data_IF_200329907159
#
_entry.id   IF_200329907159
#
_cell.length_a   1.000
_cell.length_b   1.000
_cell.length_c   1.000
_cell.angle_alpha   90.00
_cell.angle_beta   90.00
_cell.angle_gamma   90.00
#
_symmetry.space_group_name_H-M   'P 1'
#
loop_
_entity.id
_entity.type
_entity.pdbx_description
1 polymer ?
#
# COMPACT_ATOMS: atom_id res chain seq x y z
N UNK A 1 -11.17 0.54 -20.98
CA UNK A 1 -9.65 -0.39 -19.59
C UNK A 1 -9.69 -1.64 -19.81
N UNK A 2 -10.63 -2.78 -20.14
CA UNK A 2 -10.14 -4.31 -19.88
C UNK A 2 -9.20 -4.81 -20.99
N UNK A 3 -9.23 -4.12 -22.31
CA UNK A 3 -7.90 -4.51 -23.15
C UNK A 3 -6.43 -4.39 -22.37
N UNK A 4 -6.69 -3.30 -21.66
CA UNK A 4 -5.02 -2.88 -21.55
C UNK A 4 -5.05 -4.33 -20.34
N UNK A 5 -5.66 -4.56 -19.29
CA UNK A 5 -5.29 -5.55 -18.09
C UNK A 5 -5.28 -6.91 -19.05
N UNK A 6 -5.51 -7.10 -20.37
CA UNK A 6 -5.56 -8.43 -21.08
C UNK A 6 -4.40 -8.41 -21.44
N UNK A 7 -3.59 -7.38 -21.73
CA UNK A 7 -2.42 -7.12 -22.79
C UNK A 7 -1.30 -7.73 -21.69
N UNK A 8 -1.56 -7.60 -20.18
CA UNK A 8 -0.74 -7.93 -18.82
C UNK A 8 -0.11 -9.35 -19.01
N UNK A 9 -0.91 -9.73 -19.58
CA UNK A 9 -1.34 -11.45 -19.83
C UNK A 9 0.09 -12.06 -20.82
N UNK A 10 0.63 -11.49 -21.83
CA UNK A 10 1.48 -11.59 -22.51
C UNK A 10 3.27 -10.72 -22.26
N UNK A 11 2.88 -10.32 -21.30
CA UNK A 11 4.36 -9.72 -20.89
C UNK A 11 5.15 -10.99 -19.88
N UNK A 12 6.46 -11.47 -20.30
CA UNK A 12 7.13 -12.38 -19.63
C UNK A 12 7.49 -11.93 -18.21
N UNK A 13 7.15 -12.85 -17.25
CA UNK A 13 7.04 -12.64 -15.50
C UNK A 13 8.73 -12.88 -15.19
N UNK A 14 9.78 -13.36 -16.06
CA UNK A 14 11.01 -13.75 -15.71
C UNK A 14 12.02 -13.02 -16.54
N UNK A 15 12.44 -12.15 -16.45
CA UNK A 15 13.71 -10.95 -17.16
C UNK A 15 14.83 -10.78 -16.02
N UNK A 16 15.56 -10.86 -16.93
CA UNK A 16 16.94 -10.58 -16.25
C UNK A 16 17.57 -10.72 -14.92
N UNK A 17 16.78 -11.76 -14.70
CA UNK A 17 17.03 -12.58 -13.08
C UNK A 17 15.99 -12.11 -12.17
N UNK A 18 15.14 -10.79 -12.32
CA UNK A 18 13.90 -10.54 -11.59
C UNK A 18 12.73 -11.55 -11.99
N UNK A 19 12.12 -11.60 -11.04
CA UNK A 19 10.55 -12.24 -10.99
C UNK A 19 9.65 -10.83 -11.11
N UNK A 20 8.87 -10.30 -12.26
CA UNK A 20 7.85 -9.22 -12.15
C UNK A 20 6.52 -9.68 -11.89
N UNK A 21 6.02 -8.77 -11.18
CA UNK A 21 4.76 -9.02 -10.71
C UNK A 21 3.56 -7.61 -11.39
N UNK A 22 3.10 -7.93 -11.70
CA UNK A 22 2.04 -7.25 -13.13
C UNK A 22 0.95 -6.81 -12.21
N UNK A 23 0.40 -5.72 -11.92
CA UNK A 23 -0.66 -5.29 -10.87
C UNK A 23 -1.05 -3.80 -11.50
N UNK A 24 -1.85 -3.59 -10.20
CA UNK A 24 -2.04 -2.02 -10.74
C UNK A 24 -2.50 -1.62 -8.91
N UNK A 25 -2.61 -0.34 -8.87
CA UNK A 25 -2.98 0.21 -7.57
C UNK A 25 -4.57 0.67 -7.96
N UNK A 26 -5.45 0.33 -7.09
CA UNK A 26 -6.89 0.52 -6.91
C UNK A 26 -7.14 1.78 -6.23
N UNK A 27 -8.31 2.32 -6.52
CA UNK A 27 -8.77 3.87 -5.62
C UNK A 27 -9.74 2.47 -4.63
N UNK A 28 -9.77 3.21 -3.41
CA UNK A 28 -10.72 2.41 -2.60
C UNK A 28 -11.74 3.84 -2.36
N UNK A 29 -13.07 3.72 -2.51
CA UNK A 29 -13.80 5.05 -3.21
C UNK A 29 -15.09 5.15 -2.44
N UNK A 30 -15.10 4.60 -0.86
CA UNK A 30 -15.80 4.62 0.24
C UNK A 30 -15.30 3.79 1.45
N UNK A 31 -16.24 4.04 2.44
CA UNK A 31 -16.05 3.49 4.12
C UNK A 31 -16.45 1.47 3.66
N UNK A 32 -17.09 1.75 2.59
CA UNK A 32 -17.44 0.22 2.36
C UNK A 32 -15.99 -0.77 1.40
N UNK A 33 -15.16 -0.15 1.63
CA UNK A 33 -14.22 -0.56 1.14
C UNK A 33 -13.92 -0.78 -0.53
N UNK A 34 -14.82 -0.32 -1.35
CA UNK A 34 -15.32 -0.81 -2.46
C UNK A 34 -14.29 -0.13 -3.55
N UNK A 35 -13.51 -0.73 -4.52
CA UNK A 35 -12.53 -0.42 -5.28
C UNK A 35 -13.44 0.39 -6.95
N UNK A 36 -12.16 0.80 -7.81
CA UNK A 36 -12.68 1.03 -8.80
C UNK A 36 -12.65 -0.29 -9.93
N UNK A 37 -11.99 -0.96 -9.77
CA UNK A 37 -11.95 -2.12 -10.57
C UNK A 37 -13.04 -3.48 -10.28
N UNK A 38 -13.64 -3.73 -11.10
CA UNK A 38 -14.36 -5.03 -11.33
C UNK A 38 -13.47 -6.04 -10.79
N UNK A 39 -14.03 -7.14 -9.76
CA UNK A 39 -13.60 -8.68 -9.41
C UNK A 39 -12.96 -9.19 -10.50
N UNK A 40 -13.23 -9.33 -11.84
CA UNK A 40 -13.14 -9.83 -13.06
C UNK A 40 -11.51 -9.52 -13.69
N UNK A 41 -11.51 -8.19 -13.69
CA UNK A 41 -9.59 -7.48 -14.14
C UNK A 41 -8.93 -8.23 -12.71
N UNK A 42 -9.18 -7.81 -11.32
CA UNK A 42 -8.86 -8.51 -10.27
C UNK A 42 -7.91 -9.87 -10.23
N UNK A 43 -8.79 -10.87 -10.98
CA UNK A 43 -8.62 -12.19 -10.65
C UNK A 43 -7.02 -12.12 -11.83
N UNK A 44 -7.22 -11.36 -13.14
CA UNK A 44 -6.05 -11.34 -13.73
C UNK A 44 -5.01 -10.52 -13.65
N UNK A 45 -4.50 -9.98 -12.59
CA UNK A 45 -3.37 -9.34 -11.75
C UNK A 45 -2.38 -10.25 -11.15
N UNK A 46 -1.43 -9.96 -10.70
CA UNK A 46 -0.16 -11.03 -10.02
C UNK A 46 -0.33 -10.06 -8.76
N UNK A 47 -0.52 -8.97 -8.78
CA UNK A 47 -0.77 -8.50 -7.74
C UNK A 47 -1.84 -6.77 -7.34
N UNK A 48 -2.23 -6.30 -6.58
CA UNK A 48 -3.23 -5.59 -6.22
C UNK A 48 -2.88 -3.95 -5.23
N UNK A 49 -2.58 -3.64 -5.33
CA UNK A 49 -2.28 -2.24 -3.77
C UNK A 49 -3.35 -1.17 -4.15
N UNK A 50 -3.94 -1.42 -2.80
CA UNK A 50 -5.35 -0.28 -2.40
C UNK A 50 -5.07 0.72 -2.04
N UNK A 51 -5.19 1.84 -2.09
CA UNK A 51 -5.02 3.07 -1.71
C UNK A 51 -5.93 3.54 -1.95
N UNK A 52 -6.12 5.13 -1.15
CA UNK A 52 -7.17 6.24 -0.79
C UNK A 52 -6.73 7.19 -1.59
N UNK A 53 -7.48 8.44 -2.51
CA UNK A 53 -6.97 9.01 -2.86
C UNK A 53 -8.30 9.90 -3.06
N UNK A 54 -7.93 11.36 -2.71
CA UNK A 54 -8.55 12.70 -2.74
C UNK A 54 -9.66 12.89 -4.21
N UNK A 55 -9.34 12.80 -5.08
CA UNK A 55 -10.44 12.31 -6.09
C UNK A 55 -11.34 11.41 -5.98
N UNK A 56 -10.95 10.24 -5.55
CA UNK A 56 -12.07 9.04 -5.67
C UNK A 56 -12.30 9.06 -4.35
N UNK A 57 -12.29 8.69 -3.07
CA UNK A 57 -12.76 8.90 -1.98
C UNK A 57 -14.01 9.69 -1.67
N UNK A 58 -14.93 9.11 -1.78
CA UNK A 58 -16.23 9.61 -1.97
C UNK A 58 -16.75 10.01 -0.51
N UNK A 59 -16.57 9.43 0.49
CA UNK A 59 -17.43 9.79 2.18
C UNK A 59 -16.23 10.45 2.94
N UNK A 60 -17.06 11.25 4.18
CA UNK A 60 -15.79 12.15 4.54
C UNK A 60 -14.57 11.80 5.46
N UNK A 61 -13.75 12.17 5.55
CA UNK A 61 -12.43 11.69 5.63
C UNK A 61 -12.26 11.82 7.27
N UNK A 62 -12.76 11.37 7.91
CA UNK A 62 -12.92 10.85 9.43
C UNK A 62 -12.37 10.18 9.79
N UNK A 63 -11.61 9.77 11.31
CA UNK A 63 -10.98 8.99 11.44
C UNK A 63 -11.61 7.52 11.37
N UNK A 64 -13.02 7.07 11.52
CA UNK A 64 -13.62 5.56 11.26
C UNK A 64 -13.93 5.44 9.87
N UNK A 65 -14.52 6.54 9.01
CA UNK A 65 -14.39 6.31 7.50
C UNK A 65 -13.61 5.68 7.18
N UNK A 66 -12.31 6.63 6.97
CA UNK A 66 -10.95 5.58 6.71
C UNK A 66 -10.71 4.65 7.18
N UNK A 67 -10.67 4.55 8.45
CA UNK A 67 -10.33 2.83 8.96
C UNK A 67 -10.88 2.16 8.84
N UNK A 68 -12.50 2.03 8.29
CA UNK A 68 -13.54 0.99 8.10
C UNK A 68 -13.28 0.68 6.35
N UNK A 69 -12.88 2.20 5.50
CA UNK A 69 -12.86 1.94 4.25
C UNK A 69 -11.16 0.42 4.25
N UNK A 70 -9.99 1.09 4.97
CA UNK A 70 -9.34 0.13 4.76
C UNK A 70 -9.43 -1.25 5.37
N UNK A 71 -9.86 -1.72 6.42
CA UNK A 71 -10.75 -2.91 7.52
C UNK A 71 -11.66 -3.37 6.10
N UNK A 72 -12.33 -3.04 5.26
CA UNK A 72 -13.26 -3.10 4.82
C UNK A 72 -12.63 -4.07 3.45
N UNK A 73 -11.05 -2.97 2.81
CA UNK A 73 -10.78 -3.44 1.39
C UNK A 73 -9.86 -5.19 1.69
N UNK A 74 -9.47 -4.74 3.06
CA UNK A 74 -8.72 -5.73 3.92
C UNK A 74 -9.65 -7.39 3.00
N UNK A 75 -10.34 -7.16 3.16
CA UNK A 75 -11.21 -8.48 2.94
C UNK A 75 -11.57 -9.28 1.61
N UNK A 76 -10.92 -8.15 0.98
CA UNK A 76 -11.38 -8.46 -0.48
C UNK A 76 -9.82 -9.41 -1.09
N UNK A 77 -10.18 -10.31 -1.40
CA UNK A 77 -9.39 -11.86 -1.64
C UNK A 77 -8.04 -11.29 -2.62
N UNK A 78 -8.40 -10.48 -3.61
CA UNK A 78 -7.46 -9.99 -4.30
C UNK A 78 -6.77 -8.87 -3.99
N UNK A 79 -6.81 -7.92 -2.65
CA UNK A 79 -6.43 -7.19 -2.26
C UNK A 79 -4.47 -7.52 -1.56
N UNK A 80 -3.46 -7.17 -1.76
CA UNK A 80 -2.99 -7.85 -1.59
C UNK A 80 -1.48 -6.88 -0.57
N UNK A 81 -1.82 -5.52 -1.19
CA UNK A 81 -0.91 -4.48 -0.51
C UNK A 81 -1.90 -3.07 -0.09
N UNK A 82 -1.78 -2.46 1.09
CA UNK A 82 -2.24 -1.07 1.10
C UNK A 82 -1.19 0.24 1.38
N UNK A 83 -1.40 1.01 0.22
CA UNK A 83 -0.75 2.06 -0.22
C UNK A 83 -0.60 2.80 0.33
N UNK A 84 -0.12 3.52 0.47
CA UNK A 84 0.34 4.69 1.50
C UNK A 84 -0.14 5.20 2.73
N UNK A 85 -0.71 4.48 3.68
CA UNK A 85 -1.33 4.56 4.92
C UNK A 85 -0.98 5.49 5.37
N UNK A 86 -0.01 6.02 5.32
CA UNK A 86 0.76 7.25 6.31
C UNK A 86 0.25 8.54 6.08
N UNK A 87 -0.33 8.80 4.60
CA UNK A 87 -1.05 10.25 4.43
C UNK A 87 -2.08 10.95 5.36
N UNK A 88 -1.29 12.07 5.92
CA UNK A 88 -2.05 12.59 6.87
C UNK A 88 -3.71 12.91 6.63
N UNK A 89 -4.03 13.35 5.20
CA UNK A 89 -5.36 13.82 4.48
C UNK A 89 -6.38 13.03 4.75
N UNK A 90 -6.02 11.16 5.15
CA UNK A 90 -6.40 10.49 5.64
C UNK A 90 -6.43 9.97 7.02
N UNK A 91 -6.81 10.52 7.93
CA UNK A 91 -6.73 10.09 9.39
C UNK A 91 -6.91 8.96 9.39
N UNK A 92 -6.10 7.61 10.31
CA UNK A 92 -6.30 6.33 10.53
C UNK A 92 -6.37 6.30 11.88
N UNK A 93 -6.86 5.01 12.41
CA UNK A 93 -6.47 4.57 13.62
C UNK A 93 -5.61 3.54 13.44
N UNK A 94 -4.09 3.75 13.67
CA UNK A 94 -3.33 2.75 12.89
C UNK A 94 -3.29 1.49 13.91
N UNK A 95 -3.91 1.29 15.21
CA UNK A 95 -3.57 -0.05 15.32
C UNK A 95 -4.68 -0.75 15.14
N UNK A 96 -5.71 -0.01 14.78
CA UNK A 96 -6.97 -1.00 14.18
C UNK A 96 -6.55 -1.20 12.76
N UNK A 97 -6.01 -0.65 11.94
CA UNK A 97 -5.05 -1.01 10.41
C UNK A 97 -4.36 -2.32 10.61
N UNK A 98 -3.59 -2.44 11.45
CA UNK A 98 -2.35 -2.95 11.33
C UNK A 98 -2.74 -4.34 12.75
N UNK A 99 -3.86 -4.26 13.02
CA UNK A 99 -4.33 -5.44 13.74
C UNK A 99 -5.12 -6.30 12.53
N UNK A 100 -5.82 -5.33 11.67
CA UNK A 100 -6.69 -6.23 10.33
C UNK A 100 -5.82 -6.60 9.75
N UNK A 101 -5.16 -6.22 8.98
CA UNK A 101 -3.44 -6.65 8.28
C UNK A 101 -3.19 -8.21 8.87
N UNK A 102 -2.75 -7.94 10.18
CA UNK A 102 -2.89 -9.27 10.53
C UNK A 102 -3.48 -10.16 10.45
N UNK A 103 -4.47 -10.02 10.50
CA UNK A 103 -6.21 -11.11 10.42
C UNK A 103 -6.13 -11.38 9.09
N UNK A 104 -5.75 -10.63 7.85
CA UNK A 104 -6.22 -10.80 6.35
C UNK A 104 -4.20 -11.38 5.92
N UNK A 105 -3.52 -10.87 6.11
CA UNK A 105 -2.39 -11.38 5.81
C UNK A 105 -1.92 -10.14 4.72
N UNK A 106 -2.76 -9.45 4.92
CA UNK A 106 -2.44 -8.49 3.91
C UNK A 106 -0.96 -7.26 4.06
N UNK A 107 -0.25 -7.00 3.06
CA UNK A 107 1.37 -6.17 3.70
C UNK A 107 0.45 -4.95 3.88
N UNK A 108 1.21 -4.20 5.08
CA UNK A 108 1.21 -2.30 4.58
C UNK A 108 2.30 -2.04 3.90
N UNK A 109 1.94 -0.94 3.06
CA UNK A 109 3.42 -0.47 2.18
C UNK A 109 4.37 0.68 3.12
N UNK A 110 5.36 1.04 3.06
CA UNK A 110 6.30 1.93 3.33
C UNK A 110 6.74 2.61 2.12
N UNK A 111 5.94 3.45 1.95
CA UNK A 111 6.10 4.34 0.38
C UNK A 111 7.25 5.66 0.60
N UNK A 112 8.40 5.04 -0.23
CA UNK A 112 9.71 6.00 -0.43
C UNK A 112 8.80 7.55 -0.68
N UNK A 113 8.09 7.31 -1.48
CA UNK A 113 7.57 8.39 -2.64
C UNK A 113 7.06 9.74 -1.25
N UNK A 114 5.81 9.07 -0.40
CA UNK A 114 5.54 9.66 0.41
C UNK A 114 6.10 10.60 1.70
N UNK A 115 7.38 9.92 2.00
CA UNK A 115 8.53 10.54 2.82
C UNK A 115 9.36 11.16 2.38
N UNK A 116 9.20 12.00 1.11
CA UNK A 116 10.14 12.73 0.69
C UNK A 116 10.16 14.26 1.31
N UNK A 117 11.08 14.79 1.61
CA UNK A 117 10.24 16.11 2.14
C UNK A 117 9.53 17.09 1.21
N UNK A 118 9.70 17.52 0.23
CA UNK A 118 8.91 18.12 -0.88
C UNK A 118 7.51 17.19 -1.55
N UNK A 119 7.11 16.35 -0.56
CA UNK A 119 6.06 15.50 -1.00
C UNK A 119 4.65 16.70 -0.83
N UNK A 120 3.46 16.02 -1.38
CA UNK A 120 2.42 16.76 -1.30
C UNK A 120 1.31 16.12 -0.10
N UNK A 121 1.68 14.76 0.38
CA UNK A 121 1.21 14.27 1.65
C UNK A 121 1.45 14.66 2.92
N UNK A 122 0.86 14.61 3.78
CA UNK A 122 0.76 15.57 4.83
C UNK A 122 1.00 14.31 6.22
N UNK A 123 2.21 14.63 7.30
CA UNK A 123 2.65 13.75 8.52
C UNK A 123 3.09 12.87 7.97
N UNK A 124 3.46 12.24 6.69
CA UNK A 124 3.45 11.34 6.24
C UNK A 124 4.78 10.13 7.44
N UNK A 125 5.86 10.92 7.94
CA UNK A 125 6.85 10.49 8.48
C UNK A 125 6.63 10.30 9.68
N UNK A 126 6.01 10.66 10.89
CA UNK A 126 5.34 11.02 11.86
C UNK A 126 4.40 9.84 11.89
N UNK A 127 3.22 9.83 10.91
CA UNK A 127 2.33 8.44 10.58
C UNK A 127 2.98 7.08 10.34
N UNK A 128 3.75 7.00 9.32
CA UNK A 128 5.01 5.76 8.83
C UNK A 128 5.53 5.63 10.40
N UNK A 129 6.06 6.08 10.92
CA UNK A 129 7.11 5.82 11.77
C UNK A 129 5.96 4.77 13.20
N UNK A 130 5.08 5.61 13.29
CA UNK A 130 4.10 4.69 14.28
C UNK A 130 3.64 3.59 13.50
N UNK A 131 3.20 3.55 12.09
CA UNK A 131 2.69 2.28 11.49
C UNK A 131 3.72 1.01 11.83
N UNK A 132 4.88 1.35 11.30
CA UNK A 132 5.83 0.60 11.21
C UNK A 132 6.56 0.23 12.86
N UNK A 133 6.12 0.65 13.68
CA UNK A 133 6.11 0.44 15.20
C UNK A 133 5.35 -0.57 15.71
N UNK A 134 4.12 -0.24 15.35
CA UNK A 134 3.03 -0.91 15.50
C UNK A 134 2.96 -2.90 14.76
N UNK A 135 3.28 -2.21 13.42
CA UNK A 135 3.95 -3.61 12.82
C UNK A 135 4.96 -4.67 13.70
N UNK A 136 5.67 -3.84 13.83
CA UNK A 136 6.84 -4.49 14.54
C UNK A 136 6.50 -5.37 15.94
N UNK A 137 5.40 -4.58 16.97
CA UNK A 137 5.08 -5.13 17.90
C UNK A 137 3.86 -6.47 17.63
N UNK A 138 3.29 -6.60 16.49
CA UNK A 138 2.22 -7.16 16.34
C UNK A 138 2.81 -8.24 15.54
N UNK A 139 4.22 -8.03 14.86
CA UNK A 139 4.48 -9.26 13.81
C UNK A 139 4.18 -8.66 12.62
N UNK A 140 3.65 -7.76 12.51
CA UNK A 140 2.75 -7.06 10.81
C UNK A 140 3.96 -7.30 9.76
N UNK A 141 4.24 -7.93 8.64
CA UNK A 141 4.85 -7.83 7.18
C UNK A 141 4.20 -6.13 6.52
N UNK A 142 5.49 -5.85 6.42
CA UNK A 142 5.63 -4.92 5.11
C UNK A 142 5.97 -4.82 3.79
N UNK A 143 5.74 -3.57 2.98
CA UNK A 143 6.45 -3.99 1.88
C UNK A 143 6.76 -2.75 0.96
N UNK A 144 8.17 -2.28 1.03
CA UNK A 144 8.56 -1.18 0.58
C UNK A 144 8.21 -0.89 -0.95
N UNK A 145 7.83 0.40 -1.36
CA UNK A 145 6.99 0.77 -2.04
C UNK A 145 8.10 2.37 -2.67
N UNK A 146 8.59 2.57 -3.89
CA UNK A 146 9.14 3.70 -4.37
C UNK A 146 8.53 4.33 -4.81
N UNK A 147 7.48 4.01 -4.95
CA UNK A 147 5.82 5.05 -6.02
C UNK A 147 6.59 5.79 -7.19
N UNK A 148 7.53 4.77 -7.67
CA UNK A 148 8.30 5.44 -8.69
C UNK A 148 7.66 6.10 -9.90
N UNK A 149 7.81 7.31 -10.43
CA UNK A 149 7.22 7.58 -11.87
C UNK A 149 8.15 8.08 -13.10
N UNK A 150 9.19 8.17 -12.52
CA UNK A 150 10.53 8.05 -13.74
C UNK A 150 11.38 6.71 -12.95
N UNK A 151 12.60 6.16 -13.88
CA UNK A 151 13.14 5.22 -13.90
C UNK A 151 14.54 5.38 -12.82
N UNK A 152 14.76 6.61 -12.71
CA UNK A 152 15.86 6.71 -11.49
C UNK A 152 15.25 6.24 -10.01
N UNK A 153 13.96 6.34 -9.70
CA UNK A 153 13.27 6.45 -8.79
C UNK A 153 12.85 4.62 -8.70
N UNK A 154 13.13 3.95 -9.49
CA UNK A 154 13.02 2.13 -9.33
C UNK A 154 13.69 1.97 -8.27
N UNK A 155 13.14 1.09 -6.97
CA UNK A 155 13.32 0.15 -6.65
C UNK A 155 14.58 1.56 -5.53
N UNK A 156 14.54 2.63 -4.94
CA UNK A 156 15.57 3.67 -4.38
C UNK A 156 14.13 4.19 -3.15
N UNK A 157 14.78 3.22 -1.92
CA UNK A 157 13.97 3.83 -0.81
C UNK A 157 14.60 4.49 0.61
N UNK A 158 15.84 5.53 0.20
CA UNK A 158 16.28 5.89 1.34
C UNK A 158 15.73 6.77 2.05
N UNK A 159 14.06 7.14 2.06
CA UNK A 159 13.73 7.78 2.79
C UNK A 159 12.59 6.81 4.06
N UNK A 160 12.31 5.27 3.06
CA UNK A 160 12.09 4.71 4.08
C UNK A 160 12.76 3.85 4.99
N UNK A 161 14.09 3.38 4.39
CA UNK A 161 14.98 2.79 5.18
C UNK A 161 15.42 3.93 6.50
N UNK A 162 15.28 5.16 6.35
CA UNK A 162 15.14 6.24 7.73
C UNK A 162 14.43 5.43 8.56
N UNK A 163 13.22 5.67 8.10
CA UNK A 163 12.55 5.70 9.11
C UNK A 163 12.49 3.94 9.67
N UNK A 164 13.05 2.90 9.10
CA UNK A 164 13.11 1.38 9.68
C UNK A 164 14.04 1.39 10.31
N UNK A 165 14.99 2.42 9.72
CA UNK A 165 15.98 2.22 10.82
C UNK A 165 15.77 2.71 12.22
N UNK A 166 14.82 3.94 12.47
CA UNK A 166 14.57 4.92 13.51
C UNK A 166 13.79 3.52 14.52
N UNK A 167 12.82 3.04 13.76
CA UNK A 167 12.26 1.95 14.31
C UNK A 167 12.63 0.63 14.95
N UNK A 168 14.03 0.21 14.46
CA UNK A 168 14.89 -1.07 14.72
C UNK A 168 13.56 -2.03 13.88
N UNK A 169 13.37 -1.59 12.73
CA UNK A 169 12.44 -2.64 12.27
C UNK A 169 13.34 -3.96 11.74
N UNK A 170 12.48 -5.20 12.18
CA UNK A 170 13.05 -6.44 11.73
C UNK A 170 13.47 -6.44 10.40
N UNK A 171 14.50 -7.13 9.78
CA UNK A 171 14.37 -7.89 8.11
C UNK A 171 13.61 -8.22 7.61
N UNK A 172 13.51 -9.63 8.44
CA UNK A 172 12.43 -10.56 8.44
C UNK A 172 11.04 -10.20 8.41
N UNK A 173 10.71 -9.47 8.48
CA UNK A 173 9.01 -8.36 8.46
C UNK A 173 8.85 -7.42 7.06
N UNK A 174 10.19 -7.66 6.18
CA UNK A 174 10.19 -6.94 5.31
C UNK A 174 9.60 -7.58 3.74
N UNK A 175 9.18 -8.01 3.33
CA UNK A 175 8.17 -9.17 1.72
C UNK A 175 9.58 -8.89 1.02
N UNK A 176 10.12 -7.78 0.55
CA UNK A 176 10.52 -7.55 -0.69
C UNK A 176 12.36 -7.37 -0.43
N UNK A 177 12.74 -7.68 0.54
CA UNK A 177 14.18 -7.55 1.02
C UNK A 177 14.50 -8.92 0.21
#
# INVERSE_FOLDING_TARGET
HLYYFQNLRIVPRKRFGIELLLGTELNIMNAEGKVDLSEDVLKTLDIAIASIHIPCFRDERTVENVTAAYENVMENPYVDIIGHPDDGRFPVDMKRLVSKAKKTGTLLEVNNSSLRPEGFRENTKENCLRMVKECKEQGVMIVLGSDSHVDADIAEYPYAEEILKKANFPEELIANL
#
